data_IF_319448018269
#
_entry.id   IF_319448018269
#
_cell.length_a   1.000
_cell.length_b   1.000
_cell.length_c   1.000
_cell.angle_alpha   90.00
_cell.angle_beta   90.00
_cell.angle_gamma   90.00
#
_symmetry.space_group_name_H-M   'P 1'
#
loop_
_entity.id
_entity.type
_entity.pdbx_description
1 polymer ?
#
# COMPACT_ATOMS: atom_id res chain seq x y z
N UNK A 1 37.46 -53.82 28.21
CA UNK A 1 37.28 -53.30 26.51
C UNK A 1 36.14 -51.84 27.37
N UNK A 2 36.08 -51.25 27.40
CA UNK A 2 34.62 -50.04 27.93
C UNK A 2 34.30 -49.93 26.76
N UNK A 3 33.32 -49.39 26.32
CA UNK A 3 32.06 -49.03 25.34
C UNK A 3 31.91 -47.46 26.11
N UNK A 4 32.51 -46.68 25.59
CA UNK A 4 31.73 -44.82 26.17
C UNK A 4 30.71 -44.63 24.85
N UNK A 5 29.58 -44.49 25.25
CA UNK A 5 28.18 -43.81 24.36
C UNK A 5 27.67 -43.02 24.68
N UNK A 6 28.78 -41.93 25.00
CA UNK A 6 28.44 -40.37 25.86
C UNK A 6 29.32 -39.45 24.32
N UNK A 7 30.02 -40.16 22.65
CA UNK A 7 29.91 -39.32 21.88
C UNK A 7 29.07 -39.18 20.81
N UNK A 8 27.69 -40.00 20.66
CA UNK A 8 26.95 -39.69 19.66
C UNK A 8 25.80 -39.02 19.61
N UNK A 9 25.73 -38.77 21.54
CA UNK A 9 24.49 -37.68 22.29
C UNK A 9 25.23 -36.50 21.35
N UNK A 10 25.92 -36.15 21.52
CA UNK A 10 26.50 -34.25 20.87
C UNK A 10 26.31 -33.87 19.44
N UNK A 11 25.82 -34.43 18.88
CA UNK A 11 25.63 -34.18 17.17
C UNK A 11 24.29 -34.13 16.68
N UNK A 12 23.22 -34.40 17.81
CA UNK A 12 21.77 -34.16 17.09
C UNK A 12 21.44 -32.86 17.76
N UNK A 13 21.91 -31.72 18.40
CA UNK A 13 21.72 -30.51 18.67
C UNK A 13 21.93 -29.30 18.11
N UNK A 14 22.31 -29.50 16.54
CA UNK A 14 22.48 -28.36 16.14
C UNK A 14 21.31 -28.37 14.70
N UNK A 15 20.32 -29.41 14.59
CA UNK A 15 18.97 -28.88 13.45
C UNK A 15 18.18 -27.60 13.87
N UNK A 16 18.14 -26.68 13.29
CA UNK A 16 17.05 -25.59 12.96
C UNK A 16 16.61 -24.29 13.91
N UNK A 17 17.08 -24.15 14.46
CA UNK A 17 16.53 -22.88 14.51
C UNK A 17 16.34 -21.94 13.08
N UNK A 18 15.71 -22.22 12.24
CA UNK A 18 15.34 -21.66 11.13
C UNK A 18 14.35 -20.33 11.56
N UNK A 19 14.58 -19.36 12.36
CA UNK A 19 13.81 -17.87 12.64
C UNK A 19 13.10 -18.13 11.27
N UNK A 20 12.09 -17.98 10.91
CA UNK A 20 10.92 -17.42 10.15
C UNK A 20 11.29 -16.39 10.53
N UNK A 21 11.86 -15.46 9.58
CA UNK A 21 12.39 -13.98 9.85
C UNK A 21 11.06 -13.30 8.53
N UNK A 22 10.27 -13.38 9.53
CA UNK A 22 8.80 -12.50 9.05
C UNK A 22 10.06 -11.00 8.30
N UNK A 23 9.79 -10.87 6.91
CA UNK A 23 10.51 -9.82 6.11
C UNK A 23 9.67 -8.55 6.43
N UNK A 24 10.20 -7.82 7.05
CA UNK A 24 9.12 -6.31 7.25
C UNK A 24 9.21 -5.81 6.00
N UNK A 25 8.03 -6.09 5.53
CA UNK A 25 7.95 -4.86 4.31
C UNK A 25 7.06 -3.50 4.45
N UNK A 26 7.12 -2.99 3.44
CA UNK A 26 6.20 -1.89 3.72
C UNK A 26 4.43 -2.94 3.08
N UNK A 27 3.61 -2.52 3.98
CA UNK A 27 2.48 -3.38 3.29
C UNK A 27 1.33 -2.37 3.03
N UNK A 28 0.70 -2.51 1.95
CA UNK A 28 -1.12 -1.85 1.36
C UNK A 28 -2.03 -2.98 1.57
N UNK A 29 -3.25 -2.01 2.33
CA UNK A 29 -4.03 -2.94 2.66
C UNK A 29 -5.71 -2.02 2.72
N UNK A 30 -6.87 -2.70 2.39
CA UNK A 30 -7.82 -2.00 2.90
C UNK A 30 -8.20 -1.25 1.49
N UNK A 31 -7.67 -1.72 0.49
CA UNK A 31 -7.54 -0.74 -0.58
C UNK A 31 -8.95 -0.61 -1.38
N UNK A 32 -9.60 0.07 -1.39
CA UNK A 32 -11.13 0.17 -1.99
C UNK A 32 -11.29 1.51 -2.80
N UNK A 33 -12.15 2.11 -3.83
CA UNK A 33 -12.58 3.24 -4.86
C UNK A 33 -13.52 3.44 -4.61
N UNK A 34 -14.12 4.44 -4.72
CA UNK A 34 -15.69 4.86 -5.28
C UNK A 34 -15.66 5.06 -6.79
N UNK A 35 -17.17 3.79 -7.08
CA UNK A 35 -17.85 3.66 -8.28
C UNK A 35 -17.67 5.42 -9.07
N UNK A 36 -17.46 5.04 -10.45
CA UNK A 36 -17.25 6.17 -11.21
C UNK A 36 -17.89 5.63 -12.65
N UNK A 37 -18.22 6.89 -13.36
CA UNK A 37 -18.17 6.43 -14.75
C UNK A 37 -17.48 7.14 -16.08
N UNK A 38 -17.19 6.35 -16.91
CA UNK A 38 -16.20 6.91 -18.35
C UNK A 38 -16.38 7.96 -18.14
N UNK A 39 -15.10 8.62 -18.06
CA UNK A 39 -15.29 10.02 -18.62
C UNK A 39 -15.22 10.92 -17.57
N UNK A 40 -15.30 10.82 -16.28
CA UNK A 40 -15.17 11.35 -14.76
C UNK A 40 -14.49 10.99 -14.08
N UNK A 41 -14.29 11.81 -12.78
CA UNK A 41 -13.25 11.51 -11.76
C UNK A 41 -13.50 10.54 -10.73
N UNK A 42 -13.11 10.19 -10.29
CA UNK A 42 -12.65 8.94 -9.20
C UNK A 42 -11.81 9.47 -8.22
N UNK A 43 -12.24 8.37 -7.05
CA UNK A 43 -10.65 8.56 -5.92
C UNK A 43 -10.33 7.06 -5.39
N UNK A 44 -9.62 6.68 -5.10
CA UNK A 44 -8.97 5.21 -4.27
C UNK A 44 -8.49 5.43 -2.60
N UNK A 45 -8.87 4.74 -2.11
CA UNK A 45 -8.29 5.07 -0.44
C UNK A 45 -7.72 3.83 0.15
N UNK A 46 -6.67 3.74 0.95
CA UNK A 46 -5.85 2.61 1.28
C UNK A 46 -5.35 2.93 2.87
N UNK A 47 -4.63 1.83 3.54
CA UNK A 47 -3.66 2.14 4.50
C UNK A 47 -2.14 1.81 4.11
N UNK A 48 -1.57 2.68 4.33
CA UNK A 48 -0.10 2.53 4.25
C UNK A 48 0.80 1.79 5.75
N UNK A 49 1.09 0.14 5.68
CA UNK A 49 1.79 0.76 7.12
C UNK A 49 3.33 0.35 6.61
N UNK A 50 4.35 1.17 7.10
CA UNK A 50 5.57 0.82 7.45
C UNK A 50 6.60 0.24 8.70
N UNK A 51 6.60 -1.39 8.97
CA UNK A 51 7.55 -1.13 9.30
C UNK A 51 8.44 -1.77 9.90
N UNK A 52 9.32 -1.11 9.40
CA UNK A 52 10.72 -0.80 9.15
C UNK A 52 11.12 0.33 9.88
N UNK A 53 12.77 0.62 9.97
CA UNK A 53 13.16 1.41 10.87
C UNK A 53 13.76 2.46 9.94
N UNK A 54 13.16 2.91 8.83
CA UNK A 54 13.73 3.64 8.02
C UNK A 54 12.51 4.60 6.94
N UNK A 55 12.72 5.68 6.94
CA UNK A 55 11.54 6.18 6.30
C UNK A 55 11.08 5.87 4.52
N UNK A 56 10.61 5.89 3.91
CA UNK A 56 10.21 5.78 2.38
C UNK A 56 8.93 6.90 1.82
N UNK A 57 9.31 7.09 0.41
CA UNK A 57 8.40 8.45 -0.45
C UNK A 57 7.20 7.50 -1.17
N UNK A 58 6.41 7.09 -0.74
CA UNK A 58 5.07 7.41 -2.49
C UNK A 58 5.50 8.51 -3.35
N UNK A 59 6.49 8.09 -4.47
CA UNK A 59 6.08 9.23 -5.47
C UNK A 59 5.04 8.81 -6.32
N UNK A 60 4.38 8.18 -6.57
CA UNK A 60 3.53 7.91 -7.90
C UNK A 60 2.78 6.95 -7.86
N UNK A 61 1.37 6.82 -8.48
CA UNK A 61 0.64 5.69 -8.33
C UNK A 61 0.37 5.79 -9.65
N UNK A 62 -0.36 4.59 -9.90
CA UNK A 62 -0.53 4.87 -11.89
C UNK A 62 -1.53 3.42 -12.22
N UNK A 63 -2.37 3.40 -12.59
CA UNK A 63 -3.45 2.40 -13.11
C UNK A 63 -4.14 2.47 -14.72
N UNK A 64 -4.22 1.96 -15.56
CA UNK A 64 -5.07 1.74 -16.66
C UNK A 64 -6.25 1.95 -16.67
N UNK A 65 -7.02 2.29 -15.67
CA UNK A 65 -8.61 2.31 -15.77
C UNK A 65 -9.06 3.83 -16.04
N UNK A 66 -7.94 4.99 -15.84
CA UNK A 66 -7.76 6.31 -16.24
C UNK A 66 -6.71 6.79 -17.24
N UNK A 67 -7.01 8.25 -17.87
CA UNK A 67 -6.13 8.63 -18.78
C UNK A 67 -4.84 9.54 -17.27
N UNK A 68 -5.21 10.01 -16.93
CA UNK A 68 -4.15 9.93 -15.58
C UNK A 68 -4.76 9.48 -13.77
N UNK A 69 -3.31 9.40 -13.22
CA UNK A 69 -3.72 8.98 -11.84
C UNK A 69 -2.40 9.82 -11.23
N UNK A 70 -3.24 10.42 -10.52
CA UNK A 70 -2.82 11.06 -9.17
C UNK A 70 -2.86 11.23 -7.60
N UNK A 71 -1.84 11.87 -6.98
CA UNK A 71 -2.04 11.53 -5.09
C UNK A 71 -2.57 12.78 -5.01
N UNK A 72 -3.43 13.32 -4.00
CA UNK A 72 -4.24 14.36 -3.70
C UNK A 72 -4.20 14.47 -2.16
N UNK A 73 -4.08 15.95 -2.09
CA UNK A 73 -4.62 15.63 -0.17
C UNK A 73 -5.68 16.77 -0.23
N UNK A 74 -6.75 16.21 0.37
CA UNK A 74 -7.98 17.14 0.20
C UNK A 74 -7.93 17.18 1.88
N UNK A 75 -8.33 18.83 1.74
CA UNK A 75 -8.94 19.53 3.62
C UNK A 75 -9.79 20.33 3.25
N UNK A 76 -10.11 20.68 4.25
CA UNK A 76 -11.45 21.55 4.65
C UNK A 76 -11.57 22.87 5.47
N UNK A 77 -11.34 23.89 5.33
CA UNK A 77 -11.23 24.98 5.91
C UNK A 77 -12.23 26.23 6.11
N UNK A 78 -12.87 25.98 6.71
CA UNK A 78 -13.90 27.71 6.85
C UNK A 78 -14.73 27.08 6.01
N UNK A 79 -15.09 26.01 6.09
CA UNK A 79 -16.43 25.70 4.72
C UNK A 79 -15.90 25.67 2.97
N UNK A 80 -14.38 25.76 2.91
CA UNK A 80 -14.19 26.00 1.74
C UNK A 80 -12.78 24.44 1.36
N UNK A 81 -12.95 23.71 0.63
CA UNK A 81 -12.97 22.50 0.17
C UNK A 81 -11.52 23.03 -0.40
N UNK A 82 -10.24 22.90 -0.03
CA UNK A 82 -9.18 22.98 -0.63
C UNK A 82 -8.65 21.34 -1.38
N UNK A 83 -8.09 21.16 -2.35
CA UNK A 83 -7.34 19.64 -3.09
C UNK A 83 -6.15 20.10 -3.65
N UNK A 84 -4.92 19.73 -3.43
CA UNK A 84 -3.57 20.02 -3.85
C UNK A 84 -3.23 18.35 -3.70
N UNK A 85 -2.18 18.26 -5.59
CA UNK A 85 -1.76 17.53 -5.85
C UNK A 85 -0.84 17.32 -5.03
N UNK A 86 0.35 16.04 -4.76
CA UNK A 86 1.10 15.81 -4.15
C UNK A 86 2.27 15.32 -5.02
N UNK A 87 3.53 15.86 -4.84
CA UNK A 87 4.59 15.17 -5.70
C UNK A 87 5.08 14.14 -5.08
N UNK A 88 4.83 13.70 -3.72
CA UNK A 88 5.15 12.59 -2.96
C UNK A 88 4.49 12.52 -1.36
N UNK A 89 4.46 11.47 -1.06
CA UNK A 89 3.72 11.16 0.58
C UNK A 89 4.84 10.79 1.30
N UNK A 90 5.35 10.82 2.22
CA UNK A 90 5.93 10.88 3.05
C UNK A 90 5.28 9.02 4.37
N UNK A 91 6.26 8.82 3.84
CA UNK A 91 5.85 7.15 4.59
C UNK A 91 7.48 6.84 5.98
N UNK A 92 6.71 7.92 7.54
CA UNK A 92 7.33 7.41 8.25
C UNK A 92 7.95 6.29 8.16
N UNK A 93 9.41 5.72 9.55
CA UNK A 93 9.35 4.86 9.70
C UNK A 93 8.41 4.55 10.87
N UNK A 94 8.30 3.00 11.04
CA UNK A 94 7.15 2.64 11.88
C UNK A 94 5.64 3.34 12.22
N UNK A 95 5.37 3.68 10.85
CA UNK A 95 4.10 4.13 11.09
C UNK A 95 2.87 3.59 10.15
N UNK A 96 2.16 4.30 10.20
CA UNK A 96 0.54 4.29 9.39
C UNK A 96 0.18 5.05 8.95
N UNK A 97 0.03 5.45 7.40
CA UNK A 97 -0.23 6.50 6.59
C UNK A 97 -1.67 6.54 5.56
N UNK A 98 -2.66 6.81 5.86
CA UNK A 98 -4.14 6.28 5.91
C UNK A 98 -4.48 7.31 4.87
N UNK A 99 -4.88 6.68 3.55
CA UNK A 99 -5.83 7.29 2.56
C UNK A 99 -6.83 7.26 2.71
N UNK A 100 -7.45 8.50 2.80
CA UNK A 100 -9.09 8.60 3.17
C UNK A 100 -9.92 9.61 2.81
N UNK A 101 -11.33 9.61 2.35
CA UNK A 101 -11.65 10.76 2.12
C UNK A 101 -12.36 12.37 3.42
N UNK A 102 -11.31 13.71 2.67
CA UNK A 102 -10.90 14.48 3.05
C UNK A 102 -9.42 14.12 3.98
N UNK A 103 -8.58 13.63 2.81
CA UNK A 103 -7.47 13.64 3.36
C UNK A 103 -6.32 13.17 2.14
N UNK A 104 -5.36 12.26 2.04
CA UNK A 104 -4.89 11.98 1.12
C UNK A 104 -5.34 10.55 0.73
N UNK A 105 -5.39 10.70 -0.97
CA UNK A 105 -6.52 9.94 -1.93
C UNK A 105 -5.54 9.71 -3.00
N UNK A 106 -5.93 8.65 -3.84
CA UNK A 106 -5.29 8.18 -5.41
C UNK A 106 -6.51 9.32 -6.02
N UNK A 107 -6.03 10.07 -7.41
CA UNK A 107 -7.21 10.74 -8.05
C UNK A 107 -7.05 10.44 -8.98
N UNK A 108 -8.17 9.52 -9.92
CA UNK A 108 -7.74 8.88 -11.14
C UNK A 108 -9.42 9.93 -12.17
N UNK A 109 -8.43 11.00 -13.19
CA UNK A 109 -9.00 11.50 -13.57
C UNK A 109 -9.68 11.04 -15.36
N UNK A 110 -10.18 11.28 -15.94
CA UNK A 110 -11.10 10.54 -17.10
C UNK A 110 -10.77 9.22 -17.19
N UNK A 111 -11.89 8.78 -16.57
CA UNK A 111 -11.93 7.17 -16.43
C UNK A 111 -11.96 6.64 -17.92
N UNK A 112 -11.74 5.47 -18.34
CA UNK A 112 -11.66 4.91 -19.87
C UNK A 112 -12.68 3.90 -19.72
N UNK A 113 -13.09 3.81 -18.15
CA UNK A 113 -14.89 3.17 -18.18
C UNK A 113 -15.45 3.33 -17.23
N UNK A 114 -16.72 2.49 -17.06
CA UNK A 114 -17.62 2.17 -15.75
C UNK A 114 -16.67 1.95 -14.67
N UNK A 115 -16.86 2.40 -13.44
CA UNK A 115 -16.43 1.16 -12.38
C UNK A 115 -18.00 1.59 -11.38
N UNK A 116 -18.06 -0.10 -11.33
CA UNK A 116 -19.11 -0.03 -10.71
C UNK A 116 -19.14 -1.13 -9.35
N UNK A 117 -19.91 -1.20 -8.29
CA UNK A 117 -20.04 -1.97 -6.98
C UNK A 117 -19.29 -3.41 -7.73
N UNK A 118 -18.40 -3.89 -6.58
CA UNK A 118 -17.37 -4.99 -6.61
C UNK A 118 -16.68 -5.13 -8.10
N UNK A 119 -16.24 -4.76 -8.91
CA UNK A 119 -15.47 -4.44 -9.79
C UNK A 119 -14.05 -4.22 -8.94
N UNK A 120 -12.51 -4.83 -9.84
CA UNK A 120 -11.59 -4.83 -9.37
C UNK A 120 -10.70 -4.45 -10.56
N UNK A 121 -9.57 -3.61 -10.07
CA UNK A 121 -8.84 -3.34 -10.72
C UNK A 121 -7.34 -2.95 -10.18
N UNK A 122 -6.05 -3.35 -10.93
CA UNK A 122 -4.96 -3.35 -10.19
C UNK A 122 -4.49 -1.35 -10.31
N UNK A 123 -4.00 -1.06 -9.28
CA UNK A 123 -3.42 -0.07 -8.90
C UNK A 123 -1.58 -0.34 -8.05
N UNK A 124 -0.66 0.48 -9.01
CA UNK A 124 0.40 0.48 -8.84
C UNK A 124 1.00 1.83 -7.76
N UNK A 125 1.47 1.42 -7.35
CA UNK A 125 2.34 2.39 -6.21
C UNK A 125 3.49 2.37 -5.97
N UNK A 126 4.42 3.23 -6.36
CA UNK A 126 5.80 3.58 -6.53
C UNK A 126 6.59 3.85 -5.55
N UNK A 127 7.15 3.48 -5.11
CA UNK A 127 7.82 3.92 -3.79
C UNK A 127 9.81 4.26 -4.07
N UNK A 128 10.12 5.28 -3.46
CA UNK A 128 11.13 5.55 -3.86
C UNK A 128 12.37 4.13 -3.44
N UNK A 129 12.34 3.65 -2.14
CA UNK A 129 13.27 3.04 -1.72
C UNK A 129 12.24 1.21 -1.67
N UNK A 130 11.20 0.98 -1.18
CA UNK A 130 10.58 -0.21 -1.52
C UNK A 130 10.21 -0.01 -3.16
N UNK A 131 10.47 0.27 -4.14
CA UNK A 131 10.43 -0.21 -5.21
C UNK A 131 8.16 -0.28 -5.45
N UNK A 132 8.12 -0.70 -6.70
CA UNK A 132 6.80 -0.74 -6.81
C UNK A 132 5.77 -1.92 -6.24
N UNK A 133 5.16 -1.93 -5.51
CA UNK A 133 3.68 -2.22 -4.87
C UNK A 133 2.56 -2.39 -5.90
N UNK A 134 2.31 -3.51 -6.28
CA UNK A 134 0.64 -3.49 -7.15
C UNK A 134 -0.35 -3.99 -6.07
N UNK A 135 -1.28 -3.34 -5.89
CA UNK A 135 -2.61 -3.42 -5.09
C UNK A 135 -3.88 -3.68 -5.74
N UNK A 136 -4.47 -4.73 -5.42
CA UNK A 136 -5.77 -5.08 -5.76
C UNK A 136 -6.74 -3.91 -5.33
N UNK A 137 -7.63 -3.45 -5.74
CA UNK A 137 -8.33 -2.28 -5.43
C UNK A 137 -9.84 -3.01 -6.39
N UNK A 138 -10.70 -2.60 -5.05
CA UNK A 138 -12.10 -3.33 -5.20
C UNK A 138 -13.12 -2.12 -5.36
N UNK A 139 -13.98 -1.45 -6.24
CA UNK A 139 -15.01 -0.38 -6.06
C UNK A 139 -16.29 -0.92 -5.27
N UNK A 140 -15.74 0.15 -4.13
CA UNK A 140 -17.11 0.03 -3.00
C UNK A 140 -17.90 1.16 -3.09
N UNK A 141 -19.45 1.24 -2.42
CA UNK A 141 -20.14 2.65 -2.18
C UNK A 141 -19.85 3.06 -0.80
N UNK A 142 -19.32 4.02 -0.60
CA UNK A 142 -19.11 5.11 0.71
C UNK A 142 -19.39 4.97 2.18
#
# INVERSE_FOLDING_TARGET
MKKNPILLLSLFLMLILNSCMESKEIGVKSAWARPGIAGNTTAAYFLISNPLDRADKLLSAKSDIAQITEIHHSSEMNGTMSMQEQEYVEIPAKSKVEFKPIGLHVMFINLKQDLTKGDQFQLMLNFENSGQIVVNVEVQEP
#
